data_IF_470530268350
#
_entry.id   IF_470530268350
#
_cell.length_a   1.000
_cell.length_b   1.000
_cell.length_c   1.000
_cell.angle_alpha   90.00
_cell.angle_beta   90.00
_cell.angle_gamma   90.00
#
_symmetry.space_group_name_H-M   'P 1'
#
loop_
_entity.id
_entity.type
_entity.pdbx_description
1 polymer ?
#
# COMPACT_ATOMS: atom_id res chain seq x y z
N UNK A 1 -20.76 26.69 41.10
CA UNK A 1 -21.15 26.19 40.69
C UNK A 1 -20.33 25.81 39.75
N UNK A 2 -18.83 24.74 39.92
CA UNK A 2 -17.45 23.92 39.17
C UNK A 2 -17.76 22.89 38.91
N UNK A 3 -17.42 22.10 38.18
CA UNK A 3 -17.44 20.77 37.97
C UNK A 3 -16.13 19.77 38.22
N UNK A 4 -15.60 18.74 38.92
CA UNK A 4 -14.34 18.70 39.06
C UNK A 4 -13.63 17.86 37.79
N UNK A 5 -12.43 18.02 37.59
CA UNK A 5 -11.53 18.00 36.68
C UNK A 5 -10.87 16.07 36.93
N UNK A 6 -11.50 15.47 37.91
CA UNK A 6 -11.10 13.69 37.98
C UNK A 6 -11.40 12.68 36.72
N UNK A 7 -11.95 13.16 36.06
CA UNK A 7 -12.48 12.25 35.19
C UNK A 7 -11.43 11.95 33.77
N UNK A 8 -11.11 13.04 33.31
CA UNK A 8 -9.61 13.26 32.24
C UNK A 8 -8.63 12.46 32.78
N UNK A 9 -8.38 12.28 34.37
CA UNK A 9 -7.13 11.48 34.17
C UNK A 9 -7.20 10.39 34.38
N UNK A 10 -8.65 9.02 34.59
CA UNK A 10 -9.09 7.80 34.47
C UNK A 10 -9.11 7.77 32.52
N UNK A 11 -9.41 8.52 31.76
CA UNK A 11 -9.12 8.16 30.63
C UNK A 11 -8.22 7.88 30.14
N UNK A 12 -7.06 8.69 30.88
CA UNK A 12 -5.35 8.65 30.03
C UNK A 12 -4.48 7.16 30.77
N UNK A 13 -5.85 6.73 31.50
CA UNK A 13 -4.58 5.61 32.33
C UNK A 13 -5.09 4.61 31.34
N UNK A 14 -6.32 4.56 31.05
CA UNK A 14 -6.84 3.06 30.13
C UNK A 14 -5.96 3.13 28.91
N UNK A 15 -5.42 4.20 28.12
CA UNK A 15 -4.65 4.09 26.71
C UNK A 15 -3.07 3.35 27.10
N UNK A 16 -2.55 3.54 28.22
CA UNK A 16 -1.43 2.89 28.23
C UNK A 16 -1.77 1.27 28.54
N UNK A 17 -2.37 0.77 29.07
CA UNK A 17 -2.74 -0.74 29.21
C UNK A 17 -3.24 -1.67 27.75
N UNK A 18 -3.43 -0.79 26.61
CA UNK A 18 -3.61 -1.84 24.92
C UNK A 18 -2.49 -1.98 23.78
N UNK A 19 -1.42 -2.09 24.52
CA UNK A 19 -0.44 -2.54 23.79
C UNK A 19 -1.01 -4.10 23.00
N UNK A 20 -1.70 -5.04 23.74
CA UNK A 20 -1.94 -6.49 24.12
C UNK A 20 -2.40 -6.77 22.89
N UNK A 21 -3.74 -5.74 22.26
CA UNK A 21 -4.48 -6.27 21.55
C UNK A 21 -4.26 -6.05 19.61
N UNK A 22 -3.13 -5.53 19.98
CA UNK A 22 -2.62 -5.35 18.50
C UNK A 22 -1.13 -6.16 17.70
N UNK A 23 -0.55 -6.84 19.07
CA UNK A 23 0.14 -8.44 18.71
C UNK A 23 -0.35 -9.12 17.81
N UNK A 24 -1.68 -9.97 17.66
CA UNK A 24 -2.13 -11.06 17.14
C UNK A 24 -2.63 -10.50 15.72
N UNK A 25 -2.67 -9.18 15.43
CA UNK A 25 -2.85 -8.47 14.13
C UNK A 25 -1.66 -8.10 13.12
N UNK A 26 -0.41 -7.83 14.03
CA UNK A 26 0.60 -7.87 13.40
C UNK A 26 1.44 -9.05 12.99
N UNK A 27 0.82 -10.04 13.78
CA UNK A 27 1.42 -11.67 13.38
C UNK A 27 0.90 -12.16 12.54
N UNK A 28 -0.19 -11.79 12.69
CA UNK A 28 -1.23 -12.34 10.89
C UNK A 28 -0.58 -11.72 9.79
N UNK A 29 -0.10 -10.47 9.88
CA UNK A 29 0.62 -9.93 8.65
C UNK A 29 1.36 -9.99 8.19
N UNK A 30 2.67 -10.32 9.10
CA UNK A 30 3.47 -10.71 8.92
C UNK A 30 3.78 -11.78 8.24
N UNK A 31 2.66 -13.36 8.76
CA UNK A 31 2.51 -14.26 7.96
C UNK A 31 1.66 -14.33 6.81
N UNK A 32 0.96 -13.58 6.70
CA UNK A 32 0.59 -13.35 5.09
C UNK A 32 1.54 -12.87 4.55
N UNK A 33 2.78 -11.94 4.71
CA UNK A 33 3.41 -11.71 3.75
C UNK A 33 4.42 -12.17 3.47
N UNK A 34 4.99 -13.49 4.48
CA UNK A 34 5.48 -14.70 4.21
C UNK A 34 5.19 -15.67 2.97
N UNK A 35 4.26 -15.98 3.55
CA UNK A 35 3.33 -16.61 2.58
C UNK A 35 2.93 -16.35 0.95
N UNK A 36 2.83 -15.13 0.85
CA UNK A 36 3.06 -14.15 -0.54
C UNK A 36 3.88 -13.96 -1.15
N UNK A 37 4.92 -14.23 -0.25
CA UNK A 37 6.66 -14.15 -0.90
C UNK A 37 6.95 -15.22 -1.05
N UNK A 38 6.50 -16.59 -0.61
CA UNK A 38 7.13 -17.65 -0.86
C UNK A 38 5.85 -18.22 -2.16
N UNK A 39 5.01 -17.81 -2.37
CA UNK A 39 4.02 -18.18 -3.64
C UNK A 39 4.59 -17.04 -4.91
N UNK A 40 4.87 -15.84 -4.50
CA UNK A 40 4.78 -15.10 -5.78
C UNK A 40 5.82 -14.61 -6.10
N UNK A 41 6.99 -14.97 -5.08
CA UNK A 41 8.61 -14.52 -4.84
C UNK A 41 8.46 -13.26 -4.21
N UNK A 42 9.41 -12.59 -4.11
CA UNK A 42 10.16 -11.52 -3.42
C UNK A 42 9.22 -10.50 -4.39
N UNK A 43 8.52 -9.67 -3.56
CA UNK A 43 7.76 -8.37 -4.57
C UNK A 43 8.87 -7.23 -4.57
N UNK A 44 9.33 -6.49 -5.38
CA UNK A 44 10.05 -5.24 -5.43
C UNK A 44 9.15 -3.93 -5.92
N UNK A 45 9.51 -2.78 -5.49
CA UNK A 45 8.99 -1.45 -5.48
C UNK A 45 10.13 -0.98 -6.90
N UNK A 46 9.37 -0.49 -7.91
CA UNK A 46 10.04 -0.19 -9.35
C UNK A 46 9.51 0.60 -9.51
N UNK A 47 10.33 1.86 -9.68
CA UNK A 47 10.66 3.02 -10.08
C UNK A 47 10.18 2.81 -12.10
N UNK A 48 9.69 3.28 -12.51
CA UNK A 48 9.16 3.06 -14.34
C UNK A 48 9.58 4.83 -14.53
N UNK A 49 10.71 4.56 -15.60
CA UNK A 49 10.87 5.77 -15.88
C UNK A 49 11.05 5.71 -17.88
N UNK A 50 10.34 6.69 -18.41
CA UNK A 50 10.00 6.98 -20.03
C UNK A 50 11.44 7.46 -20.74
N UNK A 51 11.97 6.53 -21.29
CA UNK A 51 13.30 6.89 -22.25
C UNK A 51 12.68 8.20 -23.38
N UNK A 52 11.44 8.21 -23.72
CA UNK A 52 11.13 9.45 -24.28
C UNK A 52 10.57 10.71 -23.74
N UNK A 53 10.43 10.87 -22.14
CA UNK A 53 10.09 11.61 -21.51
C UNK A 53 8.55 11.80 -21.71
N UNK A 54 8.06 10.95 -22.53
CA UNK A 54 6.08 11.39 -22.14
C UNK A 54 5.36 11.33 -21.25
N UNK A 55 6.03 10.00 -20.57
CA UNK A 55 5.14 10.15 -19.15
C UNK A 55 6.22 10.25 -17.88
N UNK A 56 5.89 10.71 -16.57
CA UNK A 56 6.19 11.11 -15.59
C UNK A 56 6.50 9.90 -15.36
N UNK A 57 7.51 9.54 -14.42
CA UNK A 57 8.21 8.73 -13.22
C UNK A 57 6.72 8.06 -12.55
N UNK A 58 7.04 6.94 -12.93
CA UNK A 58 5.73 6.64 -11.59
C UNK A 58 5.82 4.84 -10.98
N UNK A 59 5.67 4.81 -9.84
CA UNK A 59 5.65 3.57 -8.93
C UNK A 59 5.09 2.36 -9.20
N UNK A 60 5.76 1.05 -9.66
CA UNK A 60 5.16 -0.33 -9.64
C UNK A 60 5.84 -1.08 -8.84
N UNK A 61 4.44 -1.84 -8.53
CA UNK A 61 5.16 -3.25 -7.70
C UNK A 61 4.85 -4.56 -8.78
N UNK A 62 6.27 -5.15 -8.39
CA UNK A 62 6.26 -6.53 -9.65
C UNK A 62 6.56 -7.44 -8.64
N UNK A 63 6.03 -8.67 -8.91
CA UNK A 63 6.37 -10.08 -8.58
C UNK A 63 7.12 -11.16 -9.49
N UNK A 64 7.50 -12.02 -9.55
CA UNK A 64 8.25 -12.72 -10.92
C UNK A 64 6.83 -13.69 -10.99
N UNK A 65 6.53 -14.12 -9.96
CA UNK A 65 5.03 -15.29 -10.11
C UNK A 65 3.47 -14.57 -9.72
N UNK A 66 3.38 -13.82 -9.46
CA UNK A 66 1.56 -13.14 -9.39
C UNK A 66 1.52 -12.14 -10.03
N UNK A 67 0.50 -11.99 -10.53
CA UNK A 67 0.14 -10.41 -10.83
C UNK A 67 -0.22 -9.21 -10.17
N UNK A 68 0.94 -8.52 -10.19
CA UNK A 68 0.58 -7.19 -9.01
C UNK A 68 -0.65 -6.38 -9.24
N UNK A 69 -1.39 -6.14 -8.29
CA UNK A 69 -2.23 -4.69 -8.35
C UNK A 69 -2.35 -3.73 -8.27
N UNK A 70 -1.83 -2.41 -9.27
CA UNK A 70 -0.98 -1.76 -8.63
C UNK A 70 -1.93 -0.49 -7.62
N UNK A 71 -1.79 -0.02 -6.48
CA UNK A 71 -2.54 0.86 -5.60
C UNK A 71 -2.39 2.06 -6.54
N UNK A 72 -3.97 2.66 -6.07
CA UNK A 72 -4.32 3.52 -6.64
C UNK A 72 -3.68 4.75 -6.25
N UNK A 73 -3.47 5.84 -6.85
CA UNK A 73 -2.39 6.86 -5.97
C UNK A 73 -1.81 8.04 -7.28
N UNK A 74 -1.63 8.87 -6.97
CA UNK A 74 -0.74 9.98 -7.97
C UNK A 74 0.77 9.41 -8.64
N UNK A 75 0.94 8.61 -7.56
CA UNK A 75 2.45 8.44 -8.00
C UNK A 75 2.14 6.64 -8.90
N UNK A 76 1.49 6.13 -9.00
CA UNK A 76 1.18 5.17 -9.53
C UNK A 76 1.05 4.63 -11.00
N UNK A 77 1.62 3.56 -12.04
CA UNK A 77 1.68 3.64 -13.17
C UNK A 77 0.30 3.18 -13.29
N UNK A 78 -0.68 3.33 -12.81
CA UNK A 78 -1.90 2.56 -13.73
C UNK A 78 -2.44 3.88 -14.04
N UNK A 79 -2.40 4.71 -14.37
CA UNK A 79 -2.59 6.36 -15.32
C UNK A 79 -1.77 6.05 -16.40
N UNK A 80 -0.38 5.50 -16.24
CA UNK A 80 0.47 5.27 -17.89
C UNK A 80 -0.09 3.41 -18.40
N UNK A 81 -0.84 2.67 -17.25
CA UNK A 81 -0.37 1.45 -18.40
C UNK A 81 -1.79 0.92 -19.09
N UNK A 82 -2.41 1.75 -18.47
CA UNK A 82 -4.27 1.74 -19.20
C UNK A 82 -4.14 2.71 -20.80
N UNK A 83 -3.13 3.45 -20.95
CA UNK A 83 -3.29 4.31 -22.24
C UNK A 83 -2.53 3.34 -23.53
N UNK A 84 -1.82 1.77 -23.08
CA UNK A 84 -1.84 0.99 -24.18
C UNK A 84 -2.41 -0.44 -24.52
N UNK A 85 -3.78 -0.29 -23.43
CA UNK A 85 -4.30 -1.53 -23.74
C UNK A 85 -5.95 -1.45 -24.14
N UNK A 86 -5.87 -0.06 -25.39
CA UNK A 86 -6.67 0.75 -25.71
C UNK A 86 -7.01 0.77 -26.95
N UNK A 87 -5.92 0.89 -28.15
CA UNK A 87 -6.54 0.95 -29.26
C UNK A 87 -5.03 0.62 -30.48
N UNK A 88 -5.62 -0.77 -31.13
CA UNK A 88 -4.82 -0.72 -32.35
C UNK A 88 -5.51 0.02 -33.19
N UNK A 89 -4.43 0.64 -33.91
CA UNK A 89 -4.94 1.50 -35.13
C UNK A 89 -6.44 2.19 -35.55
N UNK A 90 -6.02 4.19 -34.82
CA UNK A 90 -6.90 4.88 -35.53
C UNK A 90 -5.93 5.87 -35.92
N UNK A 91 -5.52 5.49 -37.65
CA UNK A 91 -4.78 6.71 -38.43
C UNK A 91 -6.42 7.52 -39.22
N UNK A 92 -5.81 8.52 -38.40
CA UNK A 92 -6.19 9.64 -39.64
C UNK A 92 -5.77 11.31 -39.52
#
# INVERSE_FOLDING_TARGET
MIRPPRLAALALATSLFSPYTAGGLIENISTLRMVLDSVCGQRFDVIWIDETRSNQPCLMSYSPFCDEVQHSGPTSCMVVMHVDDGNPSSEN
#
